data_IF_602290086253
#
_entry.id   IF_602290086253
#
_cell.length_a   1.000
_cell.length_b   1.000
_cell.length_c   1.000
_cell.angle_alpha   90.00
_cell.angle_beta   90.00
_cell.angle_gamma   90.00
#
_symmetry.space_group_name_H-M   'P 1'
#
loop_
_entity.id
_entity.type
_entity.pdbx_description
1 polymer ?
#
# COMPACT_ATOMS: atom_id res chain seq x y z
N UNK A 1 34.39 49.11 -58.56
CA UNK A 1 33.45 49.17 -57.79
C UNK A 1 33.82 47.57 -57.14
N UNK A 2 33.98 47.43 -55.80
CA UNK A 2 34.21 46.25 -54.93
C UNK A 2 33.27 46.00 -53.52
N UNK A 3 32.34 45.13 -53.98
CA UNK A 3 30.87 44.89 -52.83
C UNK A 3 32.09 44.55 -51.63
N UNK A 4 31.89 44.87 -50.35
CA UNK A 4 31.94 44.36 -49.10
C UNK A 4 30.84 43.51 -48.26
N UNK A 5 31.28 42.38 -48.31
CA UNK A 5 30.91 41.45 -47.87
C UNK A 5 31.11 41.47 -46.12
N UNK A 6 30.39 41.89 -45.20
CA UNK A 6 30.19 41.90 -43.78
C UNK A 6 29.51 40.95 -43.38
N UNK A 7 30.78 40.45 -42.06
CA UNK A 7 30.68 39.11 -41.47
C UNK A 7 29.78 39.76 -40.31
N UNK A 8 29.14 39.41 -40.09
CA UNK A 8 27.58 39.57 -38.80
C UNK A 8 28.46 38.49 -37.72
N UNK A 9 29.20 38.42 -36.90
CA UNK A 9 29.94 37.45 -35.95
C UNK A 9 28.29 37.36 -34.96
N UNK A 10 27.17 36.72 -34.99
CA UNK A 10 26.28 36.71 -34.02
C UNK A 10 27.25 36.40 -32.42
N UNK A 11 27.39 37.42 -31.38
CA UNK A 11 28.22 36.58 -30.35
C UNK A 11 26.77 35.93 -29.00
N UNK A 12 26.60 35.03 -29.22
CA UNK A 12 25.20 34.31 -28.35
C UNK A 12 26.46 34.56 -27.16
N UNK A 13 25.42 35.42 -26.13
CA UNK A 13 26.20 35.77 -25.07
C UNK A 13 25.70 34.49 -23.61
N UNK A 14 27.21 33.75 -23.62
CA UNK A 14 26.89 32.50 -22.31
C UNK A 14 26.55 33.06 -20.99
N UNK A 15 26.17 34.67 -21.00
CA UNK A 15 25.67 34.51 -19.55
C UNK A 15 24.05 34.30 -19.49
N UNK A 16 23.30 34.28 -20.28
CA UNK A 16 21.32 34.12 -20.05
C UNK A 16 21.68 32.14 -20.16
N UNK A 17 22.63 31.35 -20.91
CA UNK A 17 22.49 30.20 -20.41
C UNK A 17 22.95 29.62 -18.93
N UNK A 18 23.59 30.71 -18.38
CA UNK A 18 24.47 30.20 -16.85
C UNK A 18 23.43 30.67 -16.16
N UNK A 19 22.61 32.03 -15.92
CA UNK A 19 21.27 32.29 -15.34
C UNK A 19 20.19 31.35 -15.34
N UNK A 20 19.97 30.75 -16.15
CA UNK A 20 18.67 29.90 -16.45
C UNK A 20 19.41 28.19 -15.98
N UNK A 21 20.44 28.21 -16.07
CA UNK A 21 20.68 26.82 -15.42
C UNK A 21 20.80 26.68 -13.63
N UNK A 22 21.20 28.44 -13.32
CA UNK A 22 21.54 27.95 -12.01
C UNK A 22 19.62 28.42 -11.37
N UNK A 23 19.26 29.46 -11.71
CA UNK A 23 17.23 29.22 -11.56
C UNK A 23 16.77 28.03 -11.48
N UNK A 24 17.42 26.94 -12.23
CA UNK A 24 16.63 25.81 -12.79
C UNK A 24 17.33 25.10 -11.57
N UNK A 25 18.71 24.38 -11.20
CA UNK A 25 19.53 24.08 -9.76
C UNK A 25 18.18 24.72 -8.68
N UNK A 26 18.32 26.12 -8.59
CA UNK A 26 17.52 26.40 -7.59
C UNK A 26 16.14 26.03 -7.30
N UNK A 27 15.51 26.10 -8.36
CA UNK A 27 14.36 25.40 -8.30
C UNK A 27 14.49 23.77 -8.26
N UNK A 28 15.05 22.76 -8.76
CA UNK A 28 15.12 21.61 -8.21
C UNK A 28 15.60 21.46 -6.94
N UNK A 29 16.28 22.94 -6.54
CA UNK A 29 16.49 22.05 -4.99
C UNK A 29 15.76 22.04 -3.95
N UNK A 30 14.09 23.11 -4.39
CA UNK A 30 13.28 23.09 -3.07
C UNK A 30 12.50 21.77 -3.88
N UNK A 31 12.16 21.04 -4.69
CA UNK A 31 11.63 19.90 -4.54
C UNK A 31 12.16 18.60 -3.83
N UNK A 32 11.48 18.21 -2.65
CA UNK A 32 11.66 16.97 -1.89
C UNK A 32 11.02 15.91 -2.35
N UNK A 33 11.53 14.77 -2.10
CA UNK A 33 10.97 13.24 -2.14
C UNK A 33 10.92 12.48 -0.70
N UNK A 34 9.79 12.20 -0.45
CA UNK A 34 9.86 11.72 0.99
C UNK A 34 9.38 10.38 0.45
N UNK A 35 11.07 9.82 0.75
CA UNK A 35 10.70 8.11 0.11
C UNK A 35 10.02 6.84 1.18
N UNK A 36 9.19 6.32 1.50
CA UNK A 36 9.24 5.39 2.39
C UNK A 36 9.56 4.04 1.82
N UNK A 37 10.20 3.03 2.38
CA UNK A 37 10.77 1.92 2.13
C UNK A 37 10.15 1.14 3.37
N UNK A 38 9.10 0.10 3.14
CA UNK A 38 8.80 -1.06 3.82
C UNK A 38 9.20 -1.96 3.64
N UNK A 39 9.98 -3.03 4.72
CA UNK A 39 10.78 -3.97 4.73
C UNK A 39 10.06 -5.02 6.28
N UNK A 40 9.95 -6.24 6.02
CA UNK A 40 9.13 -6.86 7.14
C UNK A 40 8.91 -8.44 6.97
N UNK A 41 9.22 -8.73 5.67
CA UNK A 41 8.94 -10.16 5.19
C UNK A 41 10.45 -10.87 5.55
N UNK A 42 11.65 -9.97 4.58
CA UNK A 42 12.90 -11.20 4.19
C UNK A 42 13.99 -10.31 4.96
N UNK A 43 14.91 -10.66 5.39
CA UNK A 43 16.01 -10.52 6.19
C UNK A 43 17.22 -9.97 4.98
N UNK A 44 17.14 -10.04 3.48
CA UNK A 44 17.62 -9.07 2.44
C UNK A 44 17.20 -7.42 2.53
N UNK A 45 18.31 -6.83 2.34
CA UNK A 45 18.87 -5.33 1.80
C UNK A 45 18.47 -5.01 0.40
N UNK A 46 18.50 -6.10 -0.64
CA UNK A 46 18.52 -5.78 -1.93
C UNK A 46 18.83 -4.52 -2.66
N UNK A 47 18.18 -3.76 -3.28
CA UNK A 47 18.49 -2.33 -3.50
C UNK A 47 17.81 -1.64 -2.90
N UNK A 48 18.17 -0.31 -2.71
CA UNK A 48 17.18 0.39 -1.90
C UNK A 48 16.01 1.31 -3.03
N UNK A 49 15.12 1.62 -2.50
CA UNK A 49 14.38 2.63 -3.19
C UNK A 49 14.46 3.68 -3.61
N UNK A 50 15.03 4.87 -2.15
CA UNK A 50 15.54 5.71 -2.35
C UNK A 50 16.66 5.98 -3.48
N UNK A 51 17.64 4.87 -3.83
CA UNK A 51 18.39 4.96 -4.88
C UNK A 51 17.75 4.90 -6.53
N UNK A 52 16.33 4.11 -6.06
CA UNK A 52 15.76 4.24 -7.73
C UNK A 52 15.30 5.68 -7.63
N UNK A 53 14.18 6.11 -6.65
CA UNK A 53 14.08 7.21 -6.85
C UNK A 53 14.31 8.29 -7.14
N UNK A 54 15.78 8.47 -6.45
CA UNK A 54 17.13 9.62 -6.83
C UNK A 54 17.75 9.57 -8.27
N UNK A 55 17.52 8.52 -9.33
CA UNK A 55 17.71 8.63 -10.72
C UNK A 55 16.53 8.60 -11.65
N UNK A 56 15.23 8.63 -11.13
CA UNK A 56 14.05 9.24 -11.57
C UNK A 56 13.10 10.03 -11.68
N UNK A 57 13.69 11.01 -10.20
CA UNK A 57 12.54 11.87 -9.93
C UNK A 57 13.74 12.87 -9.79
N UNK A 58 13.27 13.90 -10.03
CA UNK A 58 13.76 15.56 -9.78
C UNK A 58 13.29 15.95 -8.34
N UNK A 59 14.51 16.80 -7.88
CA UNK A 59 14.71 17.41 -6.45
C UNK A 59 15.86 15.96 -5.68
N UNK A 60 15.56 16.59 -4.13
CA UNK A 60 16.32 16.13 -2.92
C UNK A 60 15.37 14.36 -2.89
N UNK A 61 16.12 13.57 -1.87
CA UNK A 61 14.97 12.52 -1.48
C UNK A 61 15.59 12.36 0.02
N UNK A 62 14.75 12.39 0.49
CA UNK A 62 14.22 12.19 2.40
C UNK A 62 14.32 10.62 2.26
N UNK A 63 14.68 9.65 2.62
CA UNK A 63 14.60 8.39 2.98
C UNK A 63 13.73 8.06 4.64
N UNK A 64 13.00 7.07 4.45
CA UNK A 64 12.08 7.10 5.53
C UNK A 64 12.21 5.47 5.46
N UNK A 65 12.93 4.61 6.28
CA UNK A 65 12.94 3.37 6.31
C UNK A 65 12.30 3.05 7.56
N UNK A 66 10.92 2.16 7.10
CA UNK A 66 9.94 0.90 8.17
C UNK A 66 10.79 -0.16 7.73
N UNK A 67 11.52 -0.70 9.05
CA UNK A 67 12.06 -2.31 8.71
C UNK A 67 11.66 -2.80 10.42
N UNK A 68 10.06 -3.40 9.74
CA UNK A 68 9.73 -4.46 10.66
C UNK A 68 10.31 -5.79 10.68
N UNK A 69 11.77 -5.95 10.00
CA UNK A 69 11.77 -7.43 10.49
C UNK A 69 12.48 -7.72 11.64
N UNK A 70 12.86 -9.26 11.92
CA UNK A 70 13.15 -9.02 13.43
C UNK A 70 14.24 -10.30 13.42
N UNK A 71 14.55 -10.52 12.01
CA UNK A 71 15.80 -11.54 11.62
C UNK A 71 15.20 -12.57 11.96
N UNK A 72 14.53 -12.99 11.89
CA UNK A 72 13.65 -14.11 11.62
C UNK A 72 12.61 -14.55 10.37
N UNK A 73 13.74 -14.74 9.24
CA UNK A 73 13.26 -14.75 7.89
C UNK A 73 11.81 -15.51 7.83
N UNK A 74 11.16 -14.31 7.22
CA UNK A 74 9.52 -15.03 7.16
C UNK A 74 8.32 -14.57 7.67
N UNK A 75 9.04 -14.88 9.58
CA UNK A 75 8.26 -14.94 10.31
C UNK A 75 8.04 -13.19 11.24
N UNK A 76 6.74 -13.17 11.84
CA UNK A 76 6.43 -12.04 12.48
C UNK A 76 6.18 -12.36 14.30
N UNK A 77 7.18 -12.03 14.75
CA UNK A 77 7.18 -12.67 16.24
C UNK A 77 6.81 -11.83 17.17
N UNK A 78 6.39 -10.41 16.99
CA UNK A 78 6.03 -9.32 17.75
C UNK A 78 5.26 -8.39 16.89
N UNK A 79 3.87 -8.66 16.87
CA UNK A 79 3.19 -7.57 15.97
C UNK A 79 2.73 -6.47 16.71
N UNK A 80 2.92 -6.42 17.90
CA UNK A 80 2.64 -5.16 18.64
C UNK A 80 3.77 -4.05 18.13
N UNK A 81 4.82 -4.52 18.08
CA UNK A 81 6.16 -3.55 18.29
C UNK A 81 5.87 -3.32 16.79
N UNK A 82 5.88 -3.71 15.57
CA UNK A 82 5.66 -3.32 14.49
C UNK A 82 4.75 -2.38 14.42
N UNK A 83 3.18 -2.00 15.41
CA UNK A 83 2.52 -1.14 15.08
C UNK A 83 2.90 0.07 16.11
N UNK A 84 3.86 0.15 16.49
CA UNK A 84 4.67 1.18 16.87
C UNK A 84 5.47 1.86 15.96
N UNK A 85 6.67 0.86 15.27
CA UNK A 85 7.12 1.23 14.27
C UNK A 85 6.44 2.18 12.87
N UNK A 86 5.49 1.65 12.66
CA UNK A 86 4.23 2.14 11.46
C UNK A 86 3.53 3.41 12.13
N UNK A 87 3.25 3.53 13.32
CA UNK A 87 3.02 4.85 13.72
C UNK A 87 4.22 5.85 13.96
N UNK A 88 5.45 5.39 14.35
CA UNK A 88 6.58 6.03 14.89
C UNK A 88 7.20 6.59 12.78
N UNK A 89 6.99 5.89 12.04
CA UNK A 89 7.05 6.28 10.58
C UNK A 89 6.22 7.62 10.17
N UNK A 90 4.56 7.24 10.27
CA UNK A 90 3.84 8.16 9.86
C UNK A 90 4.30 9.62 10.76
N UNK A 91 4.37 9.80 11.60
CA UNK A 91 5.03 11.15 12.38
C UNK A 91 6.11 11.41 11.51
N UNK A 92 7.02 10.88 11.21
CA UNK A 92 8.40 11.44 10.30
C UNK A 92 7.44 11.67 8.90
N UNK A 93 6.91 11.12 8.29
CA UNK A 93 6.48 11.65 6.93
C UNK A 93 5.74 13.10 7.51
N UNK A 94 4.77 12.99 8.59
CA UNK A 94 4.05 14.43 8.78
C UNK A 94 5.07 15.42 9.25
N UNK A 95 5.98 15.64 9.84
CA UNK A 95 6.89 16.30 10.74
C UNK A 95 7.67 16.57 9.24
N UNK A 96 8.34 15.69 8.17
CA UNK A 96 8.52 16.16 6.63
C UNK A 96 8.04 16.67 5.62
N UNK A 97 6.57 16.26 5.83
CA UNK A 97 5.47 17.70 5.09
C UNK A 97 5.15 19.19 5.56
N UNK A 98 5.48 18.93 6.75
CA UNK A 98 5.26 20.31 7.42
C UNK A 98 6.26 21.03 7.29
N UNK A 99 7.64 20.35 6.88
CA UNK A 99 8.73 21.30 6.78
C UNK A 99 9.27 21.88 5.42
N UNK A 100 8.24 22.08 4.32
CA UNK A 100 8.42 22.77 3.28
C UNK A 100 6.82 22.74 2.49
N UNK A 101 7.00 23.72 1.23
CA UNK A 101 5.98 23.80 0.45
C UNK A 101 5.34 22.89 0.10
N UNK A 102 3.54 22.14 0.47
CA UNK A 102 3.14 21.54 -0.20
C UNK A 102 3.33 20.97 -1.36
N UNK A 103 3.43 22.09 -2.55
CA UNK A 103 3.37 22.04 -3.92
C UNK A 103 4.84 21.41 -4.39
N UNK A 104 6.23 21.20 -3.67
CA UNK A 104 6.94 21.13 -3.69
C UNK A 104 7.76 19.49 -2.93
N UNK A 105 6.71 19.01 -2.38
CA UNK A 105 6.61 17.51 -1.44
C UNK A 105 5.72 16.59 -2.79
N UNK A 106 6.37 15.16 -3.06
CA UNK A 106 5.95 13.81 -3.44
C UNK A 106 6.48 12.84 -2.30
N UNK A 107 5.50 12.19 -2.04
CA UNK A 107 5.80 11.36 -0.92
C UNK A 107 5.39 10.18 -2.06
N UNK A 108 6.50 8.91 -1.68
CA UNK A 108 6.80 7.98 -2.42
C UNK A 108 6.63 6.46 -1.77
N UNK A 109 5.69 5.48 -1.80
CA UNK A 109 6.06 4.71 -0.85
C UNK A 109 6.43 3.02 -1.80
N UNK A 110 7.29 2.24 -1.44
CA UNK A 110 7.13 1.13 -1.76
C UNK A 110 7.62 -0.14 -0.36
N UNK A 111 6.60 -1.42 -0.54
CA UNK A 111 6.55 -2.11 0.68
C UNK A 111 6.56 -3.58 0.19
N UNK A 112 7.17 -4.17 1.71
CA UNK A 112 7.93 -5.64 1.33
C UNK A 112 7.61 -6.41 2.81
N UNK A 113 6.05 -5.84 3.19
CA UNK A 113 5.94 -5.86 4.79
C UNK A 113 4.63 -7.38 4.44
N UNK A 114 3.91 -7.71 5.86
CA UNK A 114 3.07 -8.65 6.18
C UNK A 114 1.36 -7.38 5.64
N UNK A 115 0.72 -8.46 4.52
CA UNK A 115 -0.87 -7.66 4.58
C UNK A 115 -1.35 -6.48 5.59
N UNK A 116 -1.58 -7.09 6.85
CA UNK A 116 -2.20 -6.27 7.91
C UNK A 116 -1.36 -4.53 7.92
N UNK A 117 -0.21 -4.96 8.28
CA UNK A 117 1.13 -3.46 8.26
C UNK A 117 1.29 -2.70 7.12
N UNK A 118 0.79 -3.35 5.43
CA UNK A 118 0.98 -2.66 4.59
C UNK A 118 -0.77 -1.92 4.37
N UNK A 119 -1.38 -2.53 4.89
CA UNK A 119 -3.28 -1.90 5.29
C UNK A 119 -2.87 -0.76 5.59
N UNK A 120 -2.50 -1.33 6.96
CA UNK A 120 -2.44 -0.13 8.14
C UNK A 120 -1.66 1.26 7.71
N UNK A 121 -0.63 1.02 6.62
CA UNK A 121 0.20 1.92 6.57
C UNK A 121 -0.29 2.48 5.33
N UNK A 122 -1.29 2.12 4.73
CA UNK A 122 -2.19 2.40 3.58
C UNK A 122 -3.62 3.79 4.56
N UNK A 123 -3.89 2.89 5.23
CA UNK A 123 -4.91 3.67 6.37
C UNK A 123 -4.01 5.40 7.09
N UNK A 124 -2.97 5.10 7.40
CA UNK A 124 -1.86 6.00 8.34
C UNK A 124 -1.91 7.17 6.72
N UNK A 125 -1.69 7.06 5.64
CA UNK A 125 -0.87 7.77 5.16
C UNK A 125 -2.12 8.70 4.07
N UNK A 126 -3.43 7.86 4.14
CA UNK A 126 -4.89 8.36 3.57
C UNK A 126 -4.84 8.42 2.14
N UNK A 127 -6.03 8.83 1.02
CA UNK A 127 -6.20 9.73 0.36
C UNK A 127 -6.01 10.73 -0.52
N UNK A 128 -5.80 11.73 0.55
CA UNK A 128 -5.85 13.17 0.44
C UNK A 128 -4.78 13.72 -0.80
N UNK A 129 -3.50 12.79 -0.29
CA UNK A 129 -2.44 13.21 -1.45
C UNK A 129 -1.60 12.17 -2.21
N UNK A 130 -1.25 12.94 -3.38
CA UNK A 130 -0.47 12.40 -4.29
C UNK A 130 0.35 11.07 -3.79
N UNK A 131 0.36 9.78 -4.12
CA UNK A 131 1.54 8.69 -3.60
C UNK A 131 2.13 8.33 -4.74
N UNK A 132 2.56 8.23 -5.01
CA UNK A 132 3.51 7.42 -5.97
C UNK A 132 4.09 6.16 -5.36
N UNK A 133 3.55 5.12 -5.48
CA UNK A 133 3.36 3.57 -5.83
C UNK A 133 4.62 3.14 -6.17
N UNK A 134 5.70 2.44 -5.51
CA UNK A 134 6.66 1.35 -6.52
C UNK A 134 6.76 -0.27 -5.66
N UNK A 135 6.75 -1.24 -6.37
CA UNK A 135 6.91 -2.46 -5.80
C UNK A 135 7.76 -3.20 -6.16
N UNK A 136 8.07 -4.11 -5.54
CA UNK A 136 9.23 -5.10 -6.45
C UNK A 136 9.25 -6.21 -7.41
N UNK A 137 10.05 -5.89 -8.60
CA UNK A 137 9.74 -6.74 -9.43
C UNK A 137 10.71 -8.15 -9.31
N UNK A 138 10.39 -8.89 -8.67
CA UNK A 138 10.75 -10.46 -8.86
C UNK A 138 11.81 -10.50 -10.13
N UNK A 139 11.12 -10.58 -11.16
CA UNK A 139 11.60 -10.91 -12.39
C UNK A 139 12.84 -10.10 -12.95
N UNK A 140 12.55 -8.61 -12.36
CA UNK A 140 13.85 -7.87 -12.68
C UNK A 140 14.80 -7.41 -11.76
N UNK A 141 14.51 -7.90 -10.74
CA UNK A 141 15.34 -7.91 -9.25
C UNK A 141 15.68 -6.24 -9.07
N UNK A 142 14.21 -5.90 -9.48
CA UNK A 142 14.49 -3.79 -9.00
C UNK A 142 12.89 -3.73 -8.37
N UNK A 143 12.80 -1.96 -7.90
CA UNK A 143 11.73 -1.46 -7.78
C UNK A 143 11.36 -1.23 -9.11
N UNK A 144 10.05 -1.35 -9.14
CA UNK A 144 8.92 -0.58 -10.49
C UNK A 144 7.73 -0.13 -9.77
N UNK A 145 8.08 1.01 -10.35
CA UNK A 145 6.39 2.28 -10.50
C UNK A 145 5.56 1.15 -10.79
N UNK A 146 4.48 1.36 -10.37
CA UNK A 146 3.07 0.96 -10.44
C UNK A 146 2.48 2.18 -11.09
N UNK A 147 2.46 1.97 -12.67
CA UNK A 147 1.35 3.13 -14.02
C UNK A 147 1.26 1.87 -14.39
N UNK A 148 0.36 2.37 -15.50
CA UNK A 148 -0.53 1.93 -16.46
C UNK A 148 -1.43 2.09 -16.69
N UNK A 149 -2.42 1.80 -17.89
CA UNK A 149 -3.65 1.82 -17.91
C UNK A 149 -4.50 0.66 -17.35
N UNK A 150 -5.65 0.23 -17.30
CA UNK A 150 -6.61 -0.58 -16.53
C UNK A 150 -6.29 -1.76 -17.97
N UNK A 151 -6.68 -3.22 -17.26
CA UNK A 151 -6.85 -4.01 -18.18
C UNK A 151 -8.36 -4.75 -18.65
N UNK A 152 -9.23 -4.23 -17.87
CA UNK A 152 -10.61 -4.40 -17.63
C UNK A 152 -11.05 -5.81 -16.88
N UNK A 153 -10.00 -6.27 -16.20
CA UNK A 153 -10.71 -7.15 -14.67
C UNK A 153 -10.96 -7.09 -13.80
N UNK A 154 -12.36 -7.20 -13.47
CA UNK A 154 -13.27 -6.95 -12.47
C UNK A 154 -13.49 -8.33 -11.19
N UNK A 155 -13.75 -7.45 -10.22
CA UNK A 155 -14.37 -8.54 -9.25
C UNK A 155 -15.02 -9.71 -9.26
N UNK A 156 -15.52 -10.67 -9.34
CA UNK A 156 -16.46 -11.46 -8.63
C UNK A 156 -17.11 -11.35 -7.51
N UNK A 157 -18.12 -10.98 -6.97
CA UNK A 157 -18.67 -10.77 -6.00
C UNK A 157 -20.09 -11.81 -5.11
N UNK A 158 -19.92 -12.71 -4.26
CA UNK A 158 -20.15 -14.02 -3.93
C UNK A 158 -20.55 -13.64 -2.47
N UNK A 159 -21.49 -13.74 -2.16
CA UNK A 159 -22.58 -14.33 -1.02
C UNK A 159 -23.03 -13.23 -0.14
N UNK A 160 -22.75 -11.90 -0.81
CA UNK A 160 -23.28 -9.85 -0.56
C UNK A 160 -25.08 -10.55 -0.19
N UNK A 161 -25.28 -11.04 -1.06
CA UNK A 161 -27.09 -11.37 -0.90
C UNK A 161 -27.78 -11.76 0.61
N UNK A 162 -26.52 -12.88 0.89
CA UNK A 162 -27.29 -13.53 2.32
C UNK A 162 -27.12 -13.04 3.56
N UNK A 163 -26.32 -11.98 3.25
CA UNK A 163 -25.77 -11.04 4.53
C UNK A 163 -27.02 -10.67 4.61
N UNK A 164 -27.92 -10.65 6.36
CA UNK A 164 -28.47 -9.48 6.92
C UNK A 164 -28.72 -10.04 8.48
N UNK A 165 -28.87 -8.72 9.07
CA UNK A 165 -28.94 -8.67 10.50
C UNK A 165 -27.85 -9.12 11.08
N UNK A 166 -26.51 -9.33 10.70
CA UNK A 166 -25.35 -9.99 11.33
C UNK A 166 -24.28 -8.86 11.42
N UNK A 167 -23.55 -8.64 12.95
CA UNK A 167 -23.00 -7.25 13.02
C UNK A 167 -21.39 -7.80 12.51
N UNK A 168 -20.83 -8.63 12.12
CA UNK A 168 -19.49 -8.81 11.72
C UNK A 168 -19.80 -9.95 10.39
N UNK A 169 -18.53 -9.79 10.10
CA UNK A 169 -18.52 -10.66 8.48
C UNK A 169 -17.13 -10.89 8.40
N UNK A 170 -16.78 -11.86 7.45
CA UNK A 170 -15.59 -12.33 6.79
C UNK A 170 -15.66 -11.62 5.79
N UNK A 171 -14.69 -11.33 5.06
CA UNK A 171 -14.53 -10.34 3.91
C UNK A 171 -13.22 -11.28 2.80
N UNK A 172 -13.28 -12.02 2.14
CA UNK A 172 -12.27 -12.61 1.79
C UNK A 172 -12.11 -12.29 0.18
N UNK A 173 -10.97 -11.16 0.03
CA UNK A 173 -10.58 -10.99 -1.23
C UNK A 173 -9.46 -11.20 -1.83
N UNK A 174 -9.68 -12.12 -2.85
CA UNK A 174 -8.49 -12.42 -3.85
C UNK A 174 -8.42 -12.10 -5.01
N UNK A 175 -6.91 -11.36 -4.88
CA UNK A 175 -6.33 -10.70 -5.72
C UNK A 175 -5.21 -11.32 -6.44
N UNK A 176 -4.39 -11.85 -6.27
CA UNK A 176 -3.27 -12.76 -6.70
C UNK A 176 -3.06 -14.58 -6.69
N UNK A 177 -3.83 -15.05 -5.61
CA UNK A 177 -4.30 -15.90 -5.16
C UNK A 177 -5.49 -15.94 -4.61
N UNK A 178 -5.46 -17.63 -4.45
CA UNK A 178 -7.35 -17.94 -4.60
C UNK A 178 -7.02 -17.90 -2.87
N UNK A 179 -8.36 -17.88 -1.90
CA UNK A 179 -8.55 -17.79 -0.30
C UNK A 179 -8.65 -19.73 0.06
N UNK A 180 -8.27 -20.40 0.63
CA UNK A 180 -9.06 -21.54 0.69
C UNK A 180 -10.37 -21.70 1.69
N UNK A 181 -11.39 -21.93 1.73
CA UNK A 181 -12.46 -22.02 2.68
C UNK A 181 -11.99 -22.65 3.71
N UNK A 182 -11.34 -24.20 4.05
CA UNK A 182 -10.87 -25.15 4.54
C UNK A 182 -9.94 -23.90 5.43
N UNK A 183 -8.97 -22.67 5.17
CA UNK A 183 -8.00 -22.17 5.51
C UNK A 183 -8.97 -21.18 6.40
N UNK A 184 -10.36 -20.62 5.91
CA UNK A 184 -10.62 -19.79 6.39
C UNK A 184 -11.67 -20.44 8.04
N UNK A 185 -11.97 -21.37 7.53
CA UNK A 185 -13.00 -22.64 8.69
C UNK A 185 -12.14 -22.45 9.77
N UNK A 186 -10.58 -22.37 9.56
CA UNK A 186 -9.74 -22.82 10.92
C UNK A 186 -9.84 -21.92 11.49
N UNK A 187 -9.93 -20.48 11.26
CA UNK A 187 -10.30 -19.25 12.38
C UNK A 187 -11.54 -18.78 12.40
N UNK A 188 -12.33 -18.71 11.13
CA UNK A 188 -13.58 -17.96 11.41
C UNK A 188 -14.81 -18.56 11.59
N UNK A 189 -15.94 -18.57 12.12
CA UNK A 189 -17.34 -19.32 12.62
C UNK A 189 -18.34 -17.76 12.49
N UNK A 190 -18.07 -17.60 10.96
CA UNK A 190 -19.13 -15.97 10.62
C UNK A 190 -19.12 -16.38 9.44
N UNK A 191 -20.49 -15.63 8.85
CA UNK A 191 -20.33 -15.70 7.15
C UNK A 191 -19.83 -14.73 6.63
N UNK A 192 -19.16 -15.52 5.26
CA UNK A 192 -18.28 -14.98 4.74
C UNK A 192 -18.77 -14.10 3.00
N UNK A 193 -18.14 -13.62 2.54
CA UNK A 193 -18.31 -12.65 1.67
C UNK A 193 -17.41 -12.46 1.05
N UNK A 194 -17.23 -12.66 -0.39
CA UNK A 194 -16.15 -13.02 -1.43
C UNK A 194 -15.63 -11.85 -2.61
N UNK A 195 -14.65 -11.56 -2.41
CA UNK A 195 -14.22 -10.97 -3.99
C UNK A 195 -12.94 -11.43 -4.44
N UNK A 196 -13.34 -12.14 -6.00
CA UNK A 196 -12.44 -12.94 -6.37
C UNK A 196 -12.22 -12.10 -7.84
N UNK A 197 -10.73 -11.84 -8.34
CA UNK A 197 -10.42 -11.12 -9.29
C UNK A 197 -10.46 -12.32 -10.64
N UNK A 198 -11.14 -11.63 -11.78
CA UNK A 198 -11.17 -12.47 -12.81
C UNK A 198 -9.58 -13.06 -13.37
N UNK A 199 -9.07 -13.97 -13.65
CA UNK A 199 -7.58 -14.13 -14.44
C UNK A 199 -6.34 -13.56 -13.35
N UNK A 200 -6.83 -14.24 -11.61
CA UNK A 200 -5.60 -13.58 -11.18
C UNK A 200 -4.26 -13.87 -11.59
N UNK A 201 -3.81 -12.77 -10.95
CA UNK A 201 -1.92 -13.12 -11.41
C UNK A 201 -1.29 -12.44 -11.00
N UNK A 202 0.19 -12.90 -9.97
CA UNK A 202 0.76 -11.93 -8.84
C UNK A 202 1.02 -10.75 -9.45
N UNK A 203 1.69 -10.71 -11.02
CA UNK A 203 2.05 -10.29 -12.49
C UNK A 203 1.21 -8.57 -12.78
N UNK A 204 -0.20 -9.20 -12.37
CA UNK A 204 -1.59 -8.50 -12.74
C UNK A 204 -1.12 -6.82 -11.94
N UNK A 205 -0.70 -6.50 -11.13
CA UNK A 205 -0.43 -5.39 -10.23
C UNK A 205 -0.16 -4.31 -10.99
N UNK A 206 0.55 -4.21 -11.96
CA UNK A 206 1.82 -2.76 -12.49
C UNK A 206 0.78 -1.91 -13.15
N UNK A 207 -0.02 -2.01 -12.76
CA UNK A 207 -1.40 -0.96 -14.01
C UNK A 207 -2.32 0.12 -12.50
N UNK A 208 -1.75 1.18 -12.28
CA UNK A 208 -2.13 2.43 -11.15
C UNK A 208 -3.68 2.42 -11.56
N UNK A 209 -4.25 2.39 -12.64
CA UNK A 209 -5.76 2.90 -12.94
C UNK A 209 -7.02 1.21 -12.41
N UNK A 210 -6.05 0.17 -12.62
CA UNK A 210 -6.84 -1.02 -12.41
C UNK A 210 -6.73 -1.17 -10.40
N UNK A 211 -5.87 -0.59 -10.26
CA UNK A 211 -5.49 -0.67 -8.60
C UNK A 211 -6.68 0.59 -7.90
N UNK A 212 -6.66 1.22 -8.36
CA UNK A 212 -7.59 2.74 -7.82
C UNK A 212 -8.65 1.60 -8.30
N UNK A 213 -9.49 1.21 -9.66
CA UNK A 213 -10.62 0.63 -10.13
C UNK A 213 -11.14 -0.16 -8.93
N UNK A 214 -10.24 -1.11 -8.67
CA UNK A 214 -10.42 -2.10 -7.82
C UNK A 214 -10.77 -2.05 -6.72
N UNK A 215 -10.03 -1.19 -6.11
CA UNK A 215 -10.04 -0.72 -4.75
C UNK A 215 -11.62 0.01 -4.71
N UNK A 216 -11.96 1.12 -5.53
CA UNK A 216 -13.37 1.27 -5.48
C UNK A 216 -14.21 0.24 -5.85
N UNK A 217 -14.50 -0.50 -6.54
CA UNK A 217 -15.08 -2.20 -6.18
C UNK A 217 -15.28 -2.04 -5.15
N UNK A 218 -13.71 -2.80 -4.23
CA UNK A 218 -14.12 -2.94 -2.72
C UNK A 218 -14.91 -2.52 -2.27
N UNK A 219 -14.61 -0.64 -2.21
CA UNK A 219 -15.49 -0.24 -1.31
C UNK A 219 -17.06 -0.02 -1.25
N UNK A 220 -17.41 -0.38 -2.41
CA UNK A 220 -18.75 -0.76 -3.07
C UNK A 220 -19.06 -1.43 -2.04
N UNK A 221 -18.57 -2.91 -2.44
CA UNK A 221 -19.21 -3.82 -1.66
C UNK A 221 -18.95 -3.87 -0.27
N UNK A 222 -18.15 -3.36 0.24
CA UNK A 222 -17.85 -2.91 1.93
C UNK A 222 -18.91 -1.74 2.42
N UNK A 223 -19.52 -0.85 1.83
CA UNK A 223 -20.24 0.05 1.73
C UNK A 223 -22.48 -0.53 1.72
N UNK A 224 -22.24 -1.75 0.46
CA UNK A 224 -23.39 -2.27 0.81
C UNK A 224 -23.24 -3.44 2.30
N UNK A 225 -21.93 -3.94 2.46
CA UNK A 225 -22.33 -4.59 3.90
C UNK A 225 -22.67 -4.08 5.05
N UNK A 226 -22.09 -2.36 4.85
CA UNK A 226 -22.55 -1.51 6.04
C UNK A 226 -24.00 -1.20 6.03
N UNK A 227 -24.63 -1.07 5.31
CA UNK A 227 -25.97 -0.59 4.86
C UNK A 227 -26.77 -2.05 4.96
N UNK A 228 -26.11 -3.19 4.54
CA UNK A 228 -27.29 -4.51 5.55
C UNK A 228 -26.73 -4.66 7.07
N UNK A 229 -26.15 -3.49 7.63
CA UNK A 229 -25.96 -3.57 9.67
C UNK A 229 -24.76 -4.05 9.63
N UNK A 230 -23.89 -4.47 9.06
CA UNK A 230 -22.46 -4.91 9.29
C UNK A 230 -21.63 -3.67 10.00
N UNK A 231 -21.63 -3.85 10.88
CA UNK A 231 -20.49 -2.94 12.18
C UNK A 231 -19.00 -3.59 11.75
N UNK A 232 -18.14 -4.84 11.67
CA UNK A 232 -17.28 -5.17 11.81
C UNK A 232 -16.97 -6.03 10.69
N UNK A 233 -15.38 -5.73 10.50
CA UNK A 233 -15.29 -6.83 8.53
C UNK A 233 -13.79 -7.52 9.23
N UNK A 234 -13.96 -8.87 8.79
CA UNK A 234 -12.70 -9.72 9.49
C UNK A 234 -11.91 -9.65 7.72
N UNK A 235 -11.36 -9.08 7.45
CA UNK A 235 -10.71 -8.95 5.95
C UNK A 235 -9.58 -9.75 5.74
N UNK A 236 -9.91 -10.96 5.04
CA UNK A 236 -8.64 -11.63 4.89
C UNK A 236 -8.07 -11.09 3.19
N UNK A 237 -7.02 -10.81 2.80
CA UNK A 237 -6.53 -10.50 1.27
C UNK A 237 -5.13 -10.92 0.88
N UNK A 238 -5.24 -11.70 -0.44
CA UNK A 238 -4.56 -12.10 -1.09
C UNK A 238 -3.88 -11.32 -2.15
N UNK A 239 -3.09 -10.25 -1.63
CA UNK A 239 -2.65 -9.42 -2.73
C UNK A 239 -1.22 -8.68 -2.62
N UNK A 240 -0.85 -8.74 -3.62
CA UNK A 240 0.50 -8.14 -3.83
C UNK A 240 0.53 -6.76 -2.96
N UNK A 241 1.72 -6.43 -2.55
CA UNK A 241 1.90 -4.91 -1.81
C UNK A 241 1.15 -3.70 -1.79
N UNK A 242 1.39 -3.13 -3.15
CA UNK A 242 1.04 -2.19 -3.78
C UNK A 242 -0.43 -1.85 -3.69
N UNK A 243 -1.32 -3.24 -3.99
CA UNK A 243 -2.67 -3.05 -4.45
C UNK A 243 -2.91 -3.21 -2.57
N UNK A 244 -2.75 -4.05 -1.82
CA UNK A 244 -2.73 -4.13 -0.52
C UNK A 244 -2.67 -2.38 0.30
N UNK A 245 -1.73 -1.84 -0.08
CA UNK A 245 -1.52 -0.32 0.53
C UNK A 245 -2.60 0.62 -0.35
N UNK A 246 -2.78 0.40 -1.59
CA UNK A 246 -3.91 1.35 -2.31
C UNK A 246 -5.23 0.85 -1.86
N UNK A 247 -5.92 -0.23 -1.18
CA UNK A 247 -6.79 -0.59 -0.69
C UNK A 247 -6.96 -0.22 0.61
N UNK A 248 -6.20 -0.25 1.83
CA UNK A 248 -5.74 0.28 2.79
C UNK A 248 -6.40 2.40 2.45
N UNK A 249 -5.19 2.44 1.82
CA UNK A 249 -5.77 4.44 1.34
C UNK A 249 -6.82 4.87 1.07
N UNK A 250 -7.59 4.04 0.44
CA UNK A 250 -8.76 4.20 0.11
C UNK A 250 -10.28 3.96 1.32
N UNK A 251 -9.54 3.24 2.45
CA UNK A 251 -10.34 2.91 3.57
C UNK A 251 -11.31 4.16 4.02
N UNK A 252 -11.93 4.03 3.55
CA UNK A 252 -12.69 5.88 4.31
C UNK A 252 -12.91 5.29 6.28
N UNK A 253 -12.59 5.97 6.66
CA UNK A 253 -12.12 5.94 8.07
C UNK A 253 -13.46 6.14 9.56
N UNK A 254 -14.16 6.84 8.51
CA UNK A 254 -15.19 7.56 9.27
C UNK A 254 -16.44 7.24 8.73
N UNK A 255 -16.97 6.33 7.60
CA UNK A 255 -18.48 6.09 7.28
C UNK A 255 -18.33 4.54 7.07
N UNK A 256 -16.94 3.69 7.14
CA UNK A 256 -16.96 2.21 7.05
C UNK A 256 -16.75 1.87 8.35
N UNK A 257 -17.41 0.38 8.28
CA UNK A 257 -17.27 -0.18 9.47
C UNK A 257 -15.87 -0.63 10.07
N UNK A 258 -15.88 -0.85 11.39
CA UNK A 258 -14.30 -1.13 11.42
C UNK A 258 -13.99 -2.64 10.92
N UNK A 259 -12.19 -2.30 10.79
CA UNK A 259 -12.09 -3.77 9.83
C UNK A 259 -10.54 -4.36 10.72
N UNK A 260 -11.02 -5.55 10.63
CA UNK A 260 -9.94 -6.39 10.91
C UNK A 260 -8.86 -6.88 10.11
N UNK A 261 -7.68 -6.62 9.93
CA UNK A 261 -6.84 -7.07 8.48
C UNK A 261 -6.17 -8.42 9.05
N UNK A 262 -6.26 -9.80 8.63
CA UNK A 262 -5.85 -10.79 9.01
C UNK A 262 -4.10 -11.21 8.18
N UNK A 263 -3.44 -12.06 9.20
CA UNK A 263 -2.17 -12.55 8.58
C UNK A 263 -2.34 -13.79 7.97
N UNK A 264 -2.33 -14.01 7.19
CA UNK A 264 -1.97 -15.22 6.58
C UNK A 264 -0.53 -16.01 6.79
N UNK A 265 -0.91 -17.31 7.80
CA UNK A 265 0.30 -18.52 8.32
C UNK A 265 0.66 -19.69 7.36
N UNK A 266 1.18 -20.01 6.28
CA UNK A 266 0.99 -21.14 5.27
C UNK A 266 0.99 -22.68 6.33
N UNK A 267 0.51 -23.59 6.36
CA UNK A 267 0.48 -24.63 7.07
C UNK A 267 0.61 -24.37 8.58
N UNK A 268 0.42 -23.32 9.34
CA UNK A 268 0.34 -23.09 10.63
C UNK A 268 -1.29 -24.28 10.35
N UNK A 269 -1.68 -24.31 11.94
CA UNK A 269 -3.49 -25.18 12.42
C UNK A 269 -3.87 -24.18 12.63
N UNK A 270 -3.67 -22.70 12.56
CA UNK A 270 -4.90 -21.86 12.10
C UNK A 270 -4.29 -21.05 11.12
N UNK A 271 -4.80 -20.55 10.00
CA UNK A 271 -4.95 -20.31 9.11
C UNK A 271 -4.02 -18.71 8.91
N UNK A 272 -5.13 -17.84 10.15
CA UNK A 272 -5.27 -16.40 10.35
C UNK A 272 -4.98 -16.51 11.75
N UNK A 273 -3.57 -16.52 12.66
CA UNK A 273 -3.66 -16.26 13.60
C UNK A 273 -3.95 -15.45 14.51
N UNK A 274 -3.54 -14.07 13.30
CA UNK A 274 -3.43 -12.78 14.12
C UNK A 274 -3.92 -11.86 13.04
N UNK A 275 -4.88 -10.67 13.34
CA UNK A 275 -4.46 -9.28 12.75
C UNK A 275 -4.93 -8.24 13.37
N UNK A 276 -4.90 -7.05 12.28
CA UNK A 276 -4.23 -5.72 13.11
C UNK A 276 -5.78 -5.15 12.82
N UNK A 277 -6.54 -4.49 14.01
CA UNK A 277 -7.91 -3.82 14.04
C UNK A 277 -7.13 -2.28 13.58
N UNK A 278 -7.47 -1.78 12.35
CA UNK A 278 -7.19 -0.79 12.13
C UNK A 278 -7.82 0.81 13.30
N UNK A 279 -7.34 1.39 12.94
CA UNK A 279 -7.67 2.95 14.16
C UNK A 279 -8.84 4.27 13.05
N UNK A 280 -9.33 3.18 12.91
CA UNK A 280 -10.92 3.33 12.20
C UNK A 280 -12.37 3.84 13.52
N UNK A 281 -13.16 4.10 12.19
CA UNK A 281 -14.85 3.87 13.36
C UNK A 281 -14.53 4.56 14.84
N UNK A 282 -13.84 5.61 15.02
CA UNK A 282 -13.68 6.09 16.37
C UNK A 282 -12.52 5.22 17.14
N UNK A 283 -12.07 4.26 16.56
CA UNK A 283 -10.80 3.66 17.58
C UNK A 283 -9.31 4.95 17.31
N UNK A 284 -8.66 4.58 18.11
CA UNK A 284 -7.94 6.05 17.77
C UNK A 284 -6.19 5.20 18.04
N UNK A 285 -6.32 4.19 18.33
CA UNK A 285 -4.76 3.50 17.82
C UNK A 285 -4.92 1.84 16.87
N UNK A 286 -4.03 1.33 16.12
CA UNK A 286 -4.18 -0.14 15.38
C UNK A 286 -3.69 -0.65 17.25
N UNK A 287 -4.42 -2.24 16.90
CA UNK A 287 -4.62 -2.97 17.93
C UNK A 287 -4.23 -4.37 17.25
N UNK A 288 -3.48 -5.46 17.93
CA UNK A 288 -2.79 -6.84 16.86
C UNK A 288 -4.32 -7.30 18.13
N UNK A 289 -5.30 -7.96 17.00
CA UNK A 289 -6.15 -8.63 17.71
C UNK A 289 -5.69 -10.13 17.14
N UNK A 290 -5.94 -11.53 18.18
CA UNK A 290 -5.78 -12.91 17.99
C UNK A 290 -7.35 -13.30 18.62
N UNK A 291 -7.71 -13.86 17.88
CA UNK A 291 -9.32 -14.62 17.65
C UNK A 291 -9.19 -15.70 18.52
N UNK A 292 -9.77 -16.15 19.64
CA UNK A 292 -9.44 -17.30 20.53
C UNK A 292 -8.53 -18.78 19.72
N UNK A 293 -8.49 -19.32 20.79
CA UNK A 293 -8.24 -20.84 21.19
C UNK A 293 -8.74 -21.81 19.60
N UNK A 294 -7.72 -22.51 18.92
CA UNK A 294 -8.29 -23.72 17.83
C UNK A 294 -9.64 -23.83 17.85
N UNK A 295 -10.62 -24.07 16.99
CA UNK A 295 -11.80 -25.11 17.55
C UNK A 295 -11.15 -26.60 17.66
N UNK A 296 -11.35 -27.07 18.26
CA UNK A 296 -10.56 -28.42 18.90
C UNK A 296 -11.48 -28.77 17.37
N UNK A 297 -10.81 -29.82 16.45
CA UNK A 297 -11.06 -30.71 15.24
C UNK A 297 -11.44 -32.25 16.67
N UNK A 298 -12.65 -32.12 16.76
CA UNK A 298 -13.24 -33.61 16.98
C UNK A 298 -12.77 -34.92 16.03
N UNK A 299 -11.84 -35.78 16.69
CA UNK A 299 -10.77 -36.85 15.98
C UNK A 299 -12.33 -37.39 15.52
N UNK A 300 -12.71 -37.73 14.16
CA UNK A 300 -13.47 -39.37 13.85
C UNK A 300 -12.43 -40.29 13.21
#
# INVERSE_FOLDING_TARGET
MPETLSYQIDLICPIGADVRHIGEAQAQSKLRNIVIEARGLRDDNGNPLADTVAKHQKGSVVPILLDLRNRLDGQVIAPERALNEIASMHRSVLQNKEDGDRADLTTIYGGLTSVPYTFLTGVLLDDEGSIITYDWDRAQEKWRKIEGPGDGAQFHVDGVEAIGGVPEVVFATAFSYPIQDDDLATTFDLPSVRLTLDGMSSDARWSQQKQNRLAQEFLEVVKNLAGKGVMRLHLVLAAPNSVVFTFGRRYDTRNLPEIVVYHYQRGAPVAYPWGVSMPIAGLNDAKVVRDAEPVARADE
#
